data_IF_752271304172
#
_entry.id   IF_752271304172
#
_cell.length_a   1.000
_cell.length_b   1.000
_cell.length_c   1.000
_cell.angle_alpha   90.00
_cell.angle_beta   90.00
_cell.angle_gamma   90.00
#
_symmetry.space_group_name_H-M   'P 1'
#
loop_
_entity.id
_entity.type
_entity.pdbx_description
1 polymer ?
#
# COMPACT_ATOMS: atom_id res chain seq x y z
N UNK A 1 -17.92 9.79 10.37
CA UNK A 1 -17.20 10.86 10.08
C UNK A 1 -17.28 10.98 8.60
N UNK A 2 -17.03 12.00 7.68
CA UNK A 2 -17.86 12.32 6.44
C UNK A 2 -17.01 11.87 5.09
N UNK A 3 -17.03 11.41 3.92
CA UNK A 3 -16.80 10.99 2.49
C UNK A 3 -17.43 11.61 1.20
N UNK A 4 -16.90 12.78 0.44
CA UNK A 4 -18.00 13.16 -0.15
C UNK A 4 -19.12 13.84 -0.15
N UNK A 5 -19.38 14.28 1.36
CA UNK A 5 -20.56 15.00 2.05
C UNK A 5 -21.10 14.06 2.88
N UNK A 6 -20.90 12.72 2.53
CA UNK A 6 -21.84 11.44 3.25
C UNK A 6 -21.05 10.87 4.92
N UNK A 7 -22.22 10.74 5.66
CA UNK A 7 -22.03 10.27 6.67
C UNK A 7 -21.80 8.97 6.21
N UNK A 8 -20.21 8.07 6.67
CA UNK A 8 -19.92 7.05 6.82
C UNK A 8 -19.41 6.11 7.95
N UNK A 9 -20.02 5.23 8.44
CA UNK A 9 -19.71 4.39 9.70
C UNK A 9 -18.25 3.11 8.46
N UNK A 10 -17.55 3.15 9.83
CA UNK A 10 -15.80 2.03 8.88
C UNK A 10 -16.68 0.83 9.50
N UNK A 11 -17.30 0.58 10.54
CA UNK A 11 -17.54 -0.69 10.72
C UNK A 11 -18.63 -0.88 10.21
N UNK A 12 -19.65 -0.32 9.57
CA UNK A 12 -20.41 -0.76 8.60
C UNK A 12 -19.82 -1.93 7.16
N UNK A 13 -18.61 -1.03 6.82
CA UNK A 13 -18.37 -1.23 5.99
C UNK A 13 -17.55 -2.43 5.85
N UNK A 14 -16.98 -2.49 7.14
CA UNK A 14 -16.13 -3.69 7.66
C UNK A 14 -16.96 -4.80 7.93
N UNK A 15 -17.98 -4.92 8.79
CA UNK A 15 -19.09 -5.64 9.24
C UNK A 15 -19.20 -6.45 7.55
N UNK A 16 -19.75 -5.80 6.29
CA UNK A 16 -19.94 -5.93 5.22
C UNK A 16 -18.46 -6.45 4.04
N UNK A 17 -17.17 -6.56 4.67
CA UNK A 17 -16.14 -7.11 3.95
C UNK A 17 -16.06 -8.59 4.70
N UNK A 18 -16.32 -8.58 6.56
CA UNK A 18 -16.30 -9.64 7.05
C UNK A 18 -17.16 -10.80 6.52
N UNK A 19 -18.01 -10.13 5.54
CA UNK A 19 -19.24 -11.37 5.54
C UNK A 19 -18.74 -12.12 4.16
N UNK A 20 -17.41 -11.51 3.19
CA UNK A 20 -17.40 -12.60 1.97
C UNK A 20 -16.51 -13.79 2.91
N UNK A 21 -16.78 -14.55 2.12
CA UNK A 21 -16.21 -15.89 2.63
C UNK A 21 -14.82 -16.39 2.66
N UNK A 22 -14.09 -15.32 1.54
CA UNK A 22 -12.29 -15.38 1.55
C UNK A 22 -11.82 -14.55 2.59
N UNK A 23 -12.67 -13.63 3.20
CA UNK A 23 -12.00 -12.73 4.07
C UNK A 23 -11.97 -13.56 5.39
N UNK A 24 -10.59 -12.95 6.10
CA UNK A 24 -10.45 -13.68 7.45
C UNK A 24 -10.94 -12.32 8.71
N UNK A 25 -10.22 -11.38 7.71
CA UNK A 25 -10.33 -10.34 8.66
C UNK A 25 -10.13 -8.56 7.95
N UNK A 26 -10.50 -7.62 7.97
CA UNK A 26 -10.71 -6.60 7.04
C UNK A 26 -10.83 -5.40 8.14
N UNK A 27 -10.09 -4.23 7.91
CA UNK A 27 -10.16 -2.63 8.44
C UNK A 27 -10.55 -1.86 7.59
N UNK A 28 -11.17 -0.94 8.14
CA UNK A 28 -11.14 0.12 6.90
C UNK A 28 -10.67 1.33 7.37
N UNK A 29 -9.61 1.95 6.63
CA UNK A 29 -9.05 3.55 7.02
C UNK A 29 -9.10 4.51 6.53
N UNK A 30 -9.99 5.70 7.29
CA UNK A 30 -9.77 6.85 6.01
C UNK A 30 -8.30 7.71 6.10
N UNK A 31 -7.87 8.21 4.97
CA UNK A 31 -7.15 8.72 4.68
C UNK A 31 -7.30 10.24 4.40
N UNK A 32 -6.53 11.49 3.56
CA UNK A 32 -6.88 12.48 3.50
C UNK A 32 -5.63 12.76 2.32
N UNK A 33 -5.79 13.09 1.45
CA UNK A 33 -4.98 13.54 0.92
C UNK A 33 -5.07 15.29 0.58
N UNK A 34 -3.77 15.68 0.20
CA UNK A 34 -3.85 17.40 -0.80
C UNK A 34 -5.58 17.55 -1.17
N UNK A 35 -5.11 19.03 -0.35
CA UNK A 35 -7.05 19.64 -0.40
C UNK A 35 -7.96 19.36 0.68
N UNK A 36 -7.87 18.62 1.89
CA UNK A 36 -8.60 17.84 3.17
C UNK A 36 -9.52 16.93 1.94
N UNK A 37 -9.48 16.66 0.69
CA UNK A 37 -10.42 14.79 0.56
C UNK A 37 -9.84 13.39 0.95
N UNK A 38 -10.89 13.23 1.59
CA UNK A 38 -10.54 11.63 2.40
C UNK A 38 -11.22 10.96 0.99
N UNK A 39 -10.36 9.88 1.42
CA UNK A 39 -10.42 8.23 0.91
C UNK A 39 -9.98 7.29 1.65
N UNK A 40 -11.18 6.38 1.18
CA UNK A 40 -11.32 4.85 2.33
C UNK A 40 -9.90 3.91 1.69
N UNK A 41 -9.33 3.07 2.26
CA UNK A 41 -8.56 2.23 1.97
C UNK A 41 -8.96 0.54 3.05
N UNK A 42 -9.27 -0.46 2.16
CA UNK A 42 -9.30 -1.40 2.72
C UNK A 42 -7.92 -2.09 3.06
N UNK A 43 -8.09 -2.73 4.26
CA UNK A 43 -6.78 -3.86 4.92
C UNK A 43 -7.51 -5.18 5.01
N UNK A 44 -6.99 -5.96 4.14
CA UNK A 44 -7.78 -7.24 3.94
C UNK A 44 -6.56 -8.39 4.80
N UNK A 45 -6.96 -8.98 5.20
CA UNK A 45 -6.25 -10.64 5.65
C UNK A 45 -7.13 -11.53 5.16
N UNK A 46 -7.07 -12.43 4.13
CA UNK A 46 -7.22 -13.50 3.47
C UNK A 46 -7.13 -14.69 3.97
N UNK A 47 -8.48 -15.64 4.30
CA UNK A 47 -8.06 -16.94 4.71
C UNK A 47 -7.26 -17.99 4.31
N UNK A 48 -7.24 -17.74 3.13
CA UNK A 48 -6.26 -18.49 2.23
C UNK A 48 -5.67 -17.34 1.19
N UNK A 49 -5.92 -18.35 -0.50
CA UNK A 49 -5.22 -17.13 -1.23
C UNK A 49 -5.96 -16.26 -1.33
N UNK A 50 -5.54 -15.20 -1.73
CA UNK A 50 -6.17 -13.56 -1.89
C UNK A 50 -7.26 -14.01 -3.10
N UNK A 51 -8.15 -13.07 -3.35
CA UNK A 51 -9.31 -12.68 -4.59
C UNK A 51 -8.59 -11.36 -4.93
N UNK A 52 -8.97 -11.13 -6.07
CA UNK A 52 -9.03 -10.18 -6.83
C UNK A 52 -9.90 -9.25 -6.45
N UNK A 53 -9.59 -7.51 -6.57
CA UNK A 53 -10.26 -6.67 -5.85
C UNK A 53 -11.49 -6.54 -6.36
N UNK A 54 -11.35 -6.92 -7.70
CA UNK A 54 -12.10 -6.26 -8.40
C UNK A 54 -13.66 -7.48 -8.00
N UNK A 55 -13.60 -8.53 -7.39
CA UNK A 55 -14.66 -9.37 -6.44
C UNK A 55 -15.09 -9.03 -5.24
N UNK A 56 -13.79 -8.02 -4.83
CA UNK A 56 -14.04 -7.56 -3.53
C UNK A 56 -15.48 -6.67 -3.46
N UNK A 57 -15.04 -5.48 -4.85
CA UNK A 57 -15.63 -4.31 -5.01
C UNK A 57 -17.11 -5.01 -5.66
N UNK A 58 -16.79 -5.61 -6.19
CA UNK A 58 -18.44 -6.23 -6.88
C UNK A 58 -19.20 -6.71 -5.72
N UNK A 59 -18.63 -7.55 -5.06
CA UNK A 59 -19.37 -8.14 -3.72
C UNK A 59 -19.84 -6.65 -2.51
N UNK A 60 -19.28 -5.75 -2.54
CA UNK A 60 -19.61 -4.46 -1.13
C UNK A 60 -20.44 -3.58 -2.38
N UNK A 61 -20.28 -3.33 -3.50
CA UNK A 61 -21.78 -2.80 -4.01
C UNK A 61 -22.94 -3.69 -4.63
N UNK A 62 -22.60 -4.87 -4.37
CA UNK A 62 -24.14 -5.69 -4.21
C UNK A 62 -25.20 -5.23 -2.68
N UNK A 63 -23.85 -4.62 -2.00
CA UNK A 63 -24.96 -4.12 -0.32
C UNK A 63 -24.87 -2.90 -0.24
N UNK A 64 -23.76 -2.03 -0.75
CA UNK A 64 -23.53 -0.58 -0.22
C UNK A 64 -23.46 0.32 -1.44
N UNK A 65 -23.98 1.56 -1.22
CA UNK A 65 -23.85 2.12 -2.34
C UNK A 65 -22.08 2.40 -2.45
N UNK A 66 -22.16 3.06 -4.28
CA UNK A 66 -20.23 2.95 -4.67
C UNK A 66 -19.83 3.94 -4.00
N UNK A 67 -20.38 5.34 -3.46
CA UNK A 67 -19.60 5.66 -2.71
C UNK A 67 -18.88 5.57 -1.32
N UNK A 68 -19.30 4.30 -1.17
CA UNK A 68 -19.10 3.92 0.27
C UNK A 68 -17.94 2.58 0.48
N UNK A 69 -17.52 2.34 -1.20
CA UNK A 69 -16.83 1.39 -1.44
C UNK A 69 -15.15 1.78 -1.78
N UNK A 70 -14.36 1.31 -0.89
CA UNK A 70 -13.00 1.57 -1.06
C UNK A 70 -12.78 1.14 -2.02
N UNK A 71 -11.91 2.31 -3.15
CA UNK A 71 -11.26 2.22 -4.20
C UNK A 71 -9.25 1.82 -4.18
N UNK A 72 -9.35 1.23 -3.04
CA UNK A 72 -7.56 0.75 -2.51
C UNK A 72 -7.76 -0.24 -1.59
N UNK A 73 -7.22 -1.57 -2.11
CA UNK A 73 -7.25 -2.22 -0.92
C UNK A 73 -5.83 -2.90 -0.69
N UNK A 74 -5.34 -3.17 0.47
CA UNK A 74 -3.81 -3.64 1.06
C UNK A 74 -4.16 -5.15 1.37
N UNK A 75 -3.45 -6.05 1.06
CA UNK A 75 -3.49 -7.32 1.71
C UNK A 75 -2.53 -7.81 2.09
N UNK A 76 -2.65 -8.30 3.35
CA UNK A 76 -1.59 -8.26 4.68
C UNK A 76 -1.76 -9.72 4.96
N UNK A 77 -1.02 -10.37 5.07
CA UNK A 77 -0.56 -12.06 5.69
C UNK A 77 -1.05 -11.92 7.24
N UNK A 78 -1.12 -10.79 7.76
CA UNK A 78 -1.16 -10.44 9.18
C UNK A 78 -1.60 -9.57 9.49
N UNK A 79 -3.09 -8.63 10.17
CA UNK A 79 -3.03 -7.31 10.38
C UNK A 79 -2.30 -7.19 11.82
N UNK A 80 -1.48 -5.99 12.01
CA UNK A 80 -0.73 -5.44 13.32
C UNK A 80 -1.86 -5.79 14.46
N UNK A 81 -1.19 -5.95 15.93
CA UNK A 81 -1.85 -6.10 16.81
C UNK A 81 -1.19 -5.29 17.62
N UNK A 82 -1.94 -4.55 18.57
CA UNK A 82 -1.37 -4.11 19.74
C UNK A 82 -1.01 -5.29 20.80
N UNK A 83 -0.73 -4.45 21.88
CA UNK A 83 -0.04 -4.91 22.97
C UNK A 83 -1.30 -5.88 23.38
N UNK A 84 -2.64 -5.30 23.86
CA UNK A 84 -3.88 -5.51 24.35
C UNK A 84 -4.50 -6.40 23.43
N UNK A 85 -4.01 -7.23 22.28
CA UNK A 85 -4.36 -8.10 21.48
C UNK A 85 -5.65 -7.74 20.24
N UNK A 86 -5.73 -5.93 20.36
CA UNK A 86 -6.56 -5.65 19.36
C UNK A 86 -6.35 -5.58 17.98
N UNK A 87 -6.73 -5.28 16.86
CA UNK A 87 -5.82 -4.25 15.98
C UNK A 87 -5.43 -2.95 15.63
N UNK A 88 -4.04 -3.07 15.64
CA UNK A 88 -3.69 -1.97 16.03
C UNK A 88 -3.76 -0.74 14.33
N UNK A 89 -5.08 0.27 14.01
CA UNK A 89 -5.43 0.68 13.41
C UNK A 89 -4.28 2.01 12.98
N UNK A 90 -3.23 2.15 14.17
CA UNK A 90 -2.72 3.37 13.79
C UNK A 90 -1.31 2.86 13.21
N UNK A 91 -0.55 1.55 13.20
CA UNK A 91 0.01 0.77 12.47
C UNK A 91 -0.44 0.38 10.74
N UNK A 92 -1.41 0.87 10.18
CA UNK A 92 -2.03 0.83 9.02
C UNK A 92 -1.86 1.82 8.35
N UNK A 93 -0.54 1.79 7.45
CA UNK A 93 0.41 3.22 6.93
C UNK A 93 -0.64 3.28 5.19
N UNK A 94 -0.92 4.31 4.83
CA UNK A 94 -1.19 4.58 3.89
C UNK A 94 -0.32 4.14 2.74
N UNK A 95 -1.18 3.61 1.52
CA UNK A 95 -0.69 2.99 0.10
C UNK A 95 0.69 3.37 0.00
N UNK A 96 0.82 4.63 -0.14
CA UNK A 96 2.07 4.96 -0.42
C UNK A 96 3.06 5.41 0.03
N UNK A 97 2.96 5.66 1.53
CA UNK A 97 3.86 5.34 2.63
C UNK A 97 4.52 4.14 2.57
N UNK A 98 3.45 2.83 2.47
CA UNK A 98 3.82 1.62 2.30
C UNK A 98 5.37 0.92 1.24
N UNK A 99 4.98 1.80 0.18
CA UNK A 99 6.04 1.62 -1.02
C UNK A 99 6.93 2.51 -0.75
N UNK A 100 7.41 3.74 0.01
CA UNK A 100 8.35 4.09 0.68
C UNK A 100 8.91 3.26 1.50
N UNK A 101 8.50 2.87 2.75
CA UNK A 101 9.01 1.82 3.56
C UNK A 101 9.33 0.77 3.00
N UNK A 102 8.62 -0.12 2.59
CA UNK A 102 9.33 -1.05 1.50
C UNK A 102 10.35 -0.72 0.60
N UNK A 103 10.75 0.19 -0.41
CA UNK A 103 11.71 0.46 -0.82
C UNK A 103 12.93 0.75 0.58
N UNK A 104 12.73 1.78 1.54
CA UNK A 104 13.50 1.88 2.55
C UNK A 104 14.03 0.28 3.31
N UNK A 105 13.19 -0.59 3.09
CA UNK A 105 13.66 -1.78 3.98
C UNK A 105 14.22 -2.59 3.04
N UNK A 106 13.90 -2.35 1.41
CA UNK A 106 14.67 -3.26 0.55
C UNK A 106 16.18 -2.47 0.36
N UNK A 107 16.61 -1.54 0.83
CA UNK A 107 17.80 -1.17 0.80
C UNK A 107 18.88 -1.69 2.01
N UNK A 108 18.79 -2.88 2.10
CA UNK A 108 19.56 -3.90 2.55
C UNK A 108 20.79 -3.51 2.01
N UNK A 109 22.03 -3.01 2.80
CA UNK A 109 23.33 -2.20 2.54
C UNK A 109 24.07 -3.01 1.16
N UNK A 110 23.79 -4.57 1.47
CA UNK A 110 24.47 -5.54 0.53
C UNK A 110 24.11 -4.92 -0.86
N UNK A 111 22.50 -5.04 -1.06
CA UNK A 111 22.03 -5.29 -2.39
C UNK A 111 22.48 -3.84 -3.40
N UNK A 112 22.57 -2.54 -2.28
CA UNK A 112 22.98 -1.34 -2.74
C UNK A 112 24.47 -1.67 -2.94
N UNK A 113 25.26 -1.60 -2.25
CA UNK A 113 26.91 -2.25 -2.50
C UNK A 113 26.90 -2.80 -3.77
N UNK A 114 25.74 -3.74 -4.20
CA UNK A 114 25.87 -4.43 -5.36
C UNK A 114 25.72 -3.84 -6.72
N UNK A 115 24.97 -3.06 -6.33
CA UNK A 115 23.65 -2.58 -7.41
C UNK A 115 24.73 -1.37 -7.57
N UNK A 116 25.29 -0.67 -6.70
CA UNK A 116 26.98 0.62 -7.18
C UNK A 116 27.50 0.03 -7.85
N UNK A 117 28.23 -1.14 -7.72
CA UNK A 117 29.59 -1.85 -7.93
C UNK A 117 29.46 -2.11 -9.60
N UNK A 118 27.77 -2.70 -9.84
CA UNK A 118 27.44 -2.98 -11.12
C UNK A 118 27.26 -1.93 -12.22
N UNK A 119 26.55 -0.54 -11.53
CA UNK A 119 26.72 1.12 -11.94
C UNK A 119 27.83 1.70 -12.02
N UNK A 120 29.12 1.36 -11.10
CA UNK A 120 30.41 1.86 -11.78
C UNK A 120 30.72 1.21 -12.63
N UNK A 121 31.05 -0.43 -12.69
CA UNK A 121 31.12 -1.35 -13.76
C UNK A 121 30.76 -0.38 -15.28
N UNK A 122 29.49 -0.52 -15.31
CA UNK A 122 28.82 -0.37 -16.92
C UNK A 122 28.69 1.62 -16.96
N UNK A 123 29.20 2.73 -15.79
CA UNK A 123 29.61 4.08 -16.31
C UNK A 123 31.03 4.47 -16.35
N UNK A 124 32.00 3.45 -15.85
CA UNK A 124 33.06 3.51 -15.85
C UNK A 124 33.51 4.76 -14.48
N UNK A 125 32.28 4.73 -13.29
CA UNK A 125 32.54 5.95 -12.39
C UNK A 125 33.09 5.80 -11.07
N UNK A 126 34.21 6.02 -10.16
CA UNK A 126 35.01 5.73 -8.97
C UNK A 126 33.35 6.24 -8.02
N UNK A 127 32.50 6.60 -8.14
CA UNK A 127 31.39 7.16 -7.38
C UNK A 127 30.77 6.78 -7.52
N UNK A 128 29.21 6.64 -6.75
CA UNK A 128 27.86 6.45 -7.15
C UNK A 128 27.11 6.61 -5.59
N UNK A 129 26.41 8.61 -5.59
CA UNK A 129 25.78 8.94 -3.87
C UNK A 129 24.95 7.78 -4.46
N UNK A 130 24.29 7.18 -3.12
CA UNK A 130 23.15 6.59 -2.71
C UNK A 130 21.48 7.68 -3.25
N UNK A 131 21.49 8.77 -2.91
CA UNK A 131 21.19 10.06 -3.73
C UNK A 131 21.41 10.37 -4.98
N UNK A 132 21.75 10.10 -5.72
CA UNK A 132 22.64 10.78 -7.33
C UNK A 132 20.92 10.13 -8.41
N UNK A 133 20.77 11.33 -8.76
CA UNK A 133 19.21 11.02 -9.94
C UNK A 133 20.59 10.40 -10.81
N UNK A 134 19.90 9.43 -11.21
CA UNK A 134 21.40 9.00 -13.04
C UNK A 134 20.84 9.41 -13.75
N UNK A 135 19.44 10.29 -14.15
CA UNK A 135 19.05 10.57 -14.97
C UNK A 135 20.40 12.24 -15.14
N UNK A 136 20.44 12.58 -14.28
CA UNK A 136 21.23 14.58 -14.35
C UNK A 136 23.08 13.42 -14.17
N UNK A 137 23.19 12.66 -14.27
CA UNK A 137 24.78 12.44 -14.18
C UNK A 137 24.98 11.81 -15.93
N UNK A 138 24.21 12.27 -17.00
CA UNK A 138 24.33 11.99 -18.39
C UNK A 138 24.34 10.96 -18.45
N UNK A 139 23.31 9.43 -18.38
CA UNK A 139 22.84 8.57 -18.63
C UNK A 139 22.10 8.97 -19.83
N UNK A 140 22.24 8.31 -20.85
CA UNK A 140 21.09 8.66 -22.50
C UNK A 140 20.50 7.53 -22.56
N UNK A 141 19.75 7.08 -22.85
CA UNK A 141 18.63 5.75 -22.93
C UNK A 141 19.65 4.90 -23.88
N UNK A 142 20.69 4.65 -24.33
CA UNK A 142 21.19 3.93 -24.80
C UNK A 142 22.20 2.40 -24.05
N UNK A 143 22.41 3.15 -22.73
CA UNK A 143 23.17 2.02 -21.98
C UNK A 143 22.26 1.43 -21.39
N UNK A 144 21.01 1.11 -21.11
CA UNK A 144 19.96 0.49 -20.93
C UNK A 144 19.04 -0.09 -21.72
N UNK A 145 19.90 -1.11 -22.39
CA UNK A 145 19.21 -2.32 -23.21
C UNK A 145 19.69 -3.51 -22.67
#
# INVERSE_FOLDING_TARGET
>A
MKIQGHRIELGELEAVLMQHESINNAVIKAFSKEGNEKYLVGYIQFKNQPVDDKQIIEFMESKLPCYMVPAIFVHLEKLPISSNGKVDRNALLAPEKRLEKATESIFNQEYVLKISEMVKKVLDIDYVDSKADLLAMGANSIDIV
#
